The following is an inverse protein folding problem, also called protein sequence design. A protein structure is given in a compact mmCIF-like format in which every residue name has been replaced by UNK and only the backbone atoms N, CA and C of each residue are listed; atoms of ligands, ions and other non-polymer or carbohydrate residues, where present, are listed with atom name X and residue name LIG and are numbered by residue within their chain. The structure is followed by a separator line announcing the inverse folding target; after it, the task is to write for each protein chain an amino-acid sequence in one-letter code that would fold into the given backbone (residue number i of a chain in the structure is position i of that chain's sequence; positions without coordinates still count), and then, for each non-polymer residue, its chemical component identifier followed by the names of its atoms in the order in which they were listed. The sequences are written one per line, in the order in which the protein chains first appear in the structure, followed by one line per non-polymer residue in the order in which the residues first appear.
data_IF_590559513320
#
_entry.id   IF_590559513320
#
_cell.length_a   1.000
_cell.length_b   1.000
_cell.length_c   1.000
_cell.angle_alpha   90.00
_cell.angle_beta   90.00
_cell.angle_gamma   90.00
#
_symmetry.space_group_name_H-M   'P 1'
#
loop_
_entity.id
_entity.type
_entity.pdbx_description
1 polymer ?
#
# COMPACT_ATOMS: atom_id res chain seq x y z
N UNK A 1 -75.97 53.33 -14.41
CA UNK A 1 -75.23 53.09 -13.38
C UNK A 1 -74.36 51.77 -14.01
N UNK A 2 -74.98 51.09 -15.12
CA UNK A 2 -74.78 49.53 -15.62
C UNK A 2 -72.38 50.20 -16.34
N UNK A 3 -72.38 51.44 -16.34
CA UNK A 3 -71.17 51.73 -17.13
C UNK A 3 -69.93 51.81 -16.17
N UNK A 4 -70.14 52.29 -14.57
CA UNK A 4 -69.04 52.25 -13.47
C UNK A 4 -69.11 50.47 -13.04
N UNK A 5 -69.73 49.86 -13.18
CA UNK A 5 -69.50 48.23 -13.05
C UNK A 5 -68.41 47.89 -13.95
N UNK A 6 -68.51 47.97 -14.98
CA UNK A 6 -67.45 47.16 -16.35
C UNK A 6 -66.34 48.09 -16.20
N UNK A 7 -66.12 48.94 -15.81
CA UNK A 7 -64.48 50.37 -15.54
C UNK A 7 -64.03 49.63 -14.40
N UNK A 8 -64.39 49.67 -13.25
CA UNK A 8 -63.57 48.85 -12.17
C UNK A 8 -63.14 47.72 -12.03
N UNK A 9 -63.80 46.50 -13.08
CA UNK A 9 -63.41 45.52 -13.17
C UNK A 9 -62.07 45.74 -14.36
N UNK A 10 -62.22 46.05 -15.06
CA UNK A 10 -61.07 46.53 -15.91
C UNK A 10 -60.02 47.23 -15.86
N UNK A 11 -59.77 47.96 -14.72
CA UNK A 11 -58.96 48.55 -13.65
C UNK A 11 -58.28 47.28 -12.47
N UNK A 12 -59.11 46.56 -12.10
CA UNK A 12 -59.03 45.27 -11.41
C UNK A 12 -58.74 44.51 -12.19
N UNK A 13 -58.42 43.86 -12.80
CA UNK A 13 -57.67 43.38 -14.25
C UNK A 13 -56.48 43.59 -15.16
N UNK A 14 -56.30 44.56 -14.83
CA UNK A 14 -54.89 45.20 -15.33
C UNK A 14 -53.88 45.21 -14.30
N UNK A 15 -54.44 45.42 -12.77
CA UNK A 15 -53.55 45.14 -11.41
C UNK A 15 -53.64 43.81 -11.68
N UNK A 16 -54.46 43.22 -11.63
CA UNK A 16 -54.47 41.71 -11.81
C UNK A 16 -53.59 41.03 -12.70
N UNK A 17 -53.54 41.19 -13.81
CA UNK A 17 -52.83 41.20 -14.91
C UNK A 17 -51.03 41.46 -14.50
N UNK A 18 -50.68 42.66 -13.97
CA UNK A 18 -49.17 43.10 -13.72
C UNK A 18 -48.98 42.90 -12.20
N UNK A 19 -50.06 42.24 -11.73
CA UNK A 19 -49.74 41.52 -10.03
C UNK A 19 -49.23 40.08 -10.37
N UNK A 20 -50.29 39.31 -11.67
CA UNK A 20 -50.27 38.19 -12.48
C UNK A 20 -48.58 37.96 -12.83
N UNK A 21 -48.75 39.30 -13.82
CA UNK A 21 -46.89 38.84 -14.04
C UNK A 21 -45.68 38.55 -13.27
N UNK A 22 -45.91 40.10 -12.26
CA UNK A 22 -45.03 40.60 -11.14
C UNK A 22 -45.41 38.86 -10.72
N UNK A 23 -46.35 37.69 -10.04
CA UNK A 23 -46.56 36.97 -9.46
C UNK A 23 -45.94 36.20 -10.25
N UNK A 24 -45.88 35.60 -11.50
CA UNK A 24 -45.41 34.79 -12.36
C UNK A 24 -43.90 34.68 -12.65
N UNK A 25 -43.34 36.27 -12.52
CA UNK A 25 -41.58 36.04 -12.16
C UNK A 25 -41.39 35.69 -10.82
N UNK A 26 -41.98 35.92 -9.75
CA UNK A 26 -41.86 35.60 -8.37
C UNK A 26 -41.78 34.13 -8.35
N UNK A 27 -43.11 33.92 -8.98
CA UNK A 27 -43.33 32.16 -8.75
C UNK A 27 -42.32 31.23 -9.95
N UNK A 28 -41.88 31.68 -10.85
CA UNK A 28 -40.75 31.55 -11.49
C UNK A 28 -39.48 31.00 -11.02
N UNK A 29 -38.90 32.24 -10.27
CA UNK A 29 -38.35 31.99 -8.97
C UNK A 29 -38.27 31.55 -7.99
N UNK A 30 -39.72 31.73 -7.54
CA UNK A 30 -39.62 30.73 -6.12
C UNK A 30 -39.63 28.95 -6.63
N UNK A 31 -40.37 28.71 -8.08
CA UNK A 31 -41.11 27.43 -8.03
C UNK A 31 -39.28 27.03 -8.87
N UNK A 32 -38.60 27.56 -9.16
CA UNK A 32 -37.14 27.09 -9.00
C UNK A 32 -36.57 26.93 -7.31
N UNK A 33 -36.61 27.92 -6.86
CA UNK A 33 -36.17 28.07 -5.62
C UNK A 33 -36.79 26.79 -4.78
N UNK A 34 -38.12 26.35 -4.73
CA UNK A 34 -39.07 25.18 -4.32
C UNK A 34 -38.72 23.55 -4.61
N UNK A 35 -37.94 23.42 -5.63
CA UNK A 35 -37.28 21.99 -6.29
C UNK A 35 -35.91 21.93 -5.30
N UNK A 36 -35.19 22.94 -4.80
CA UNK A 36 -33.80 23.40 -4.35
C UNK A 36 -34.08 22.39 -2.84
N UNK A 37 -35.46 22.77 -2.54
CA UNK A 37 -36.15 22.82 -0.90
C UNK A 37 -36.17 20.93 -0.39
N UNK A 38 -36.40 20.27 -1.11
CA UNK A 38 -36.48 18.40 -0.74
C UNK A 38 -35.26 18.15 -1.14
N UNK A 39 -33.55 18.14 -0.70
CA UNK A 39 -32.91 17.61 -0.26
C UNK A 39 -33.19 16.52 1.00
N UNK A 40 -33.70 14.97 0.38
CA UNK A 40 -33.97 14.22 0.89
C UNK A 40 -33.31 12.69 0.19
N UNK A 41 -31.55 12.74 -0.44
CA UNK A 41 -30.92 12.24 -0.73
C UNK A 41 -29.86 12.18 -0.33
N UNK A 42 -29.46 12.94 0.06
CA UNK A 42 -27.50 13.10 0.62
C UNK A 42 -27.78 11.99 2.19
N UNK A 43 -28.85 11.15 2.93
CA UNK A 43 -28.60 10.04 3.98
C UNK A 43 -28.55 8.75 3.48
N UNK A 44 -28.49 8.25 2.45
CA UNK A 44 -28.50 7.08 2.08
C UNK A 44 -26.73 6.60 1.03
N UNK A 45 -25.68 7.73 1.31
CA UNK A 45 -24.69 7.15 1.00
C UNK A 45 -23.08 6.86 2.32
N UNK A 46 -23.85 7.66 3.11
CA UNK A 46 -22.84 7.20 4.59
C UNK A 46 -23.00 5.99 5.29
N UNK A 47 -24.10 5.49 4.67
CA UNK A 47 -24.47 3.37 5.53
C UNK A 47 -23.47 2.74 5.20
N UNK A 48 -22.87 2.93 4.00
CA UNK A 48 -22.18 1.48 3.07
C UNK A 48 -20.85 1.55 3.21
N UNK A 49 -20.14 2.17 3.66
CA UNK A 49 -19.12 2.31 3.87
C UNK A 49 -18.10 1.83 5.18
N UNK A 50 -18.93 1.06 6.34
CA UNK A 50 -18.29 -0.04 7.33
C UNK A 50 -18.41 -1.04 6.85
N UNK A 51 -18.07 -1.83 5.57
CA UNK A 51 -18.21 -3.52 5.65
C UNK A 51 -16.61 -3.72 5.98
N UNK A 52 -16.71 -4.76 6.79
CA UNK A 52 -15.57 -5.32 7.51
C UNK A 52 -14.12 -5.56 6.93
N UNK A 53 -12.85 -5.22 7.82
CA UNK A 53 -11.40 -5.64 7.30
C UNK A 53 -11.98 -6.53 8.47
N UNK A 54 -11.64 -8.34 7.69
CA UNK A 54 -11.84 -9.60 8.96
C UNK A 54 -10.35 -9.17 9.68
N UNK A 55 -10.59 -9.95 10.80
CA UNK A 55 -9.86 -9.23 11.80
C UNK A 55 -8.96 -10.74 11.91
N UNK A 56 -7.86 -10.49 11.93
CA UNK A 56 -7.06 -11.78 11.55
C UNK A 56 -6.28 -11.28 13.28
N UNK A 57 -6.57 -11.94 13.97
CA UNK A 57 -6.41 -12.26 15.39
C UNK A 57 -7.32 -13.61 15.75
N UNK A 58 -6.12 -14.42 15.47
CA UNK A 58 -5.78 -16.15 16.06
C UNK A 58 -4.98 -16.65 15.60
N UNK A 59 -3.62 -16.07 15.68
CA UNK A 59 -2.51 -16.65 15.71
C UNK A 59 -1.47 -16.48 16.91
N UNK A 60 -2.48 -16.88 18.04
CA UNK A 60 -1.37 -16.25 19.41
C UNK A 60 0.06 -16.94 19.53
N UNK A 61 1.00 -16.33 18.94
CA UNK A 61 2.17 -16.65 19.06
C UNK A 61 2.95 -16.12 19.95
N UNK A 62 2.48 -15.66 21.20
CA UNK A 62 2.65 -14.91 22.61
C UNK A 62 3.64 -13.83 22.53
N UNK A 63 4.02 -13.17 20.50
CA UNK A 63 4.75 -11.96 20.32
C UNK A 63 3.78 -10.82 21.07
N UNK A 64 4.80 -10.50 21.71
CA UNK A 64 3.97 -8.53 22.07
C UNK A 64 3.91 -8.02 20.71
N UNK A 65 3.08 -6.87 20.62
CA UNK A 65 2.42 -5.93 19.91
C UNK A 65 3.31 -5.04 19.72
N UNK A 66 4.16 -5.07 18.57
CA UNK A 66 5.24 -3.46 18.05
C UNK A 66 4.80 -2.51 18.44
N UNK A 67 5.20 -1.92 19.60
CA UNK A 67 4.83 -0.60 19.64
C UNK A 67 5.50 0.65 18.84
N UNK A 68 4.94 1.16 17.60
CA UNK A 68 5.60 2.33 16.98
C UNK A 68 5.81 3.21 17.57
N UNK A 69 6.83 3.82 17.21
CA UNK A 69 7.09 5.67 17.46
C UNK A 69 6.02 6.17 16.74
N UNK A 70 5.73 7.62 17.22
CA UNK A 70 5.15 8.45 16.27
C UNK A 70 5.75 9.78 15.91
N UNK A 71 6.11 10.40 14.94
CA UNK A 71 6.39 10.89 14.44
C UNK A 71 6.27 12.20 14.75
N UNK A 72 7.11 13.11 15.74
CA UNK A 72 7.62 14.81 16.44
C UNK A 72 6.60 16.06 14.86
N UNK A 73 5.96 16.24 15.50
CA UNK A 73 5.08 16.94 13.73
C UNK A 73 4.60 18.65 14.48
N UNK A 74 4.70 19.75 14.36
CA UNK A 74 4.54 20.73 14.55
C UNK A 74 2.64 20.89 13.95
N UNK A 75 1.78 21.76 15.26
CA UNK A 75 -0.09 21.67 14.82
C UNK A 75 0.19 23.26 14.79
N UNK A 76 0.79 24.22 14.44
CA UNK A 76 1.17 25.37 14.41
C UNK A 76 0.88 26.24 12.89
N UNK A 77 -0.32 26.23 12.87
CA UNK A 77 -1.12 26.51 11.24
C UNK A 77 -1.95 27.83 11.74
N UNK A 78 -1.62 28.52 10.79
CA UNK A 78 -2.29 30.20 11.29
C UNK A 78 -3.14 30.71 10.28
N UNK A 79 -2.87 29.93 9.12
CA UNK A 79 -4.18 30.19 8.26
C UNK A 79 -5.32 29.80 9.26
N UNK A 80 -6.83 30.67 8.11
CA UNK A 80 -8.18 30.12 8.65
C UNK A 80 -8.96 30.53 7.47
N UNK A 81 -9.55 29.57 7.52
CA UNK A 81 -11.01 29.80 6.41
C UNK A 81 -12.41 30.34 7.25
N UNK A 82 -12.34 31.25 8.48
CA UNK A 82 -13.01 31.45 8.90
C UNK A 82 -13.76 32.48 8.15
N UNK A 83 -14.84 32.44 7.31
CA UNK A 83 -15.36 33.89 6.54
C UNK A 83 -16.54 34.65 7.12
N UNK A 84 -16.17 35.74 7.79
CA UNK A 84 -17.55 36.84 8.27
C UNK A 84 -18.30 37.47 7.22
N UNK A 85 -19.35 37.01 6.67
CA UNK A 85 -20.32 37.62 6.73
C UNK A 85 -21.45 38.87 6.96
N UNK A 86 -20.80 38.86 7.76
CA UNK A 86 -21.85 40.21 8.67
C UNK A 86 -22.94 40.34 8.05
N UNK A 87 -23.82 41.46 8.09
CA UNK A 87 -25.15 41.62 7.16
C UNK A 87 -25.25 41.31 5.76
N UNK A 88 -24.06 40.94 4.85
CA UNK A 88 -24.30 40.21 3.45
C UNK A 88 -24.63 39.18 3.33
N UNK A 89 -25.09 38.52 5.00
CA UNK A 89 -25.23 36.98 4.18
C UNK A 89 -26.61 36.43 3.16
N UNK A 90 -27.60 37.08 3.20
CA UNK A 90 -28.32 37.00 2.27
C UNK A 90 -28.00 37.39 0.54
N UNK A 91 -27.15 38.21 0.74
CA UNK A 91 -26.82 38.74 -0.83
C UNK A 91 -25.93 37.32 -1.20
N UNK A 92 -25.11 36.77 -0.39
CA UNK A 92 -23.93 36.02 -0.76
C UNK A 92 -25.31 34.84 -0.74
N UNK A 93 -25.85 34.27 -0.21
CA UNK A 93 -26.66 33.01 -0.12
C UNK A 93 -27.22 33.13 -1.70
N UNK A 94 -28.22 34.53 -2.18
CA UNK A 94 -28.74 34.34 -3.30
C UNK A 94 -27.53 34.36 -4.67
N UNK A 95 -26.33 34.86 -4.38
CA UNK A 95 -25.47 34.81 -5.42
C UNK A 95 -24.90 33.73 -5.18
N UNK A 96 -24.53 32.80 -4.43
CA UNK A 96 -24.51 31.27 -4.54
C UNK A 96 -25.42 30.57 -4.64
N UNK A 97 -26.78 31.04 -5.08
CA UNK A 97 -28.17 29.95 -5.62
C UNK A 97 -27.51 30.06 -7.19
N UNK A 98 -27.20 31.61 -7.82
CA UNK A 98 -27.35 31.89 -9.09
C UNK A 98 -25.80 31.11 -9.47
N UNK A 99 -25.22 31.27 -8.78
CA UNK A 99 -23.58 30.71 -9.17
C UNK A 99 -23.82 29.20 -9.09
N UNK A 100 -24.75 28.61 -8.50
CA UNK A 100 -24.15 27.37 -8.41
C UNK A 100 -25.58 26.75 -10.08
N UNK A 101 -26.31 28.05 -10.49
CA UNK A 101 -27.59 27.14 -11.96
C UNK A 101 -26.25 27.90 -12.63
N UNK A 102 -25.53 28.32 -13.02
CA UNK A 102 -24.61 29.11 -14.21
C UNK A 102 -23.08 28.11 -13.57
N UNK A 103 -22.59 27.56 -12.76
CA UNK A 103 -21.72 26.36 -12.26
C UNK A 103 -22.44 25.30 -11.88
N UNK A 104 -23.06 24.70 -12.36
CA UNK A 104 -23.73 23.53 -11.61
C UNK A 104 -22.08 22.47 -11.73
N UNK A 105 -21.37 22.28 -10.73
CA UNK A 105 -20.10 21.10 -10.71
C UNK A 105 -18.69 22.12 -10.37
N UNK A 106 -17.83 21.03 -10.62
CA UNK A 106 -16.53 21.68 -10.11
C UNK A 106 -15.90 22.92 -11.04
N UNK A 107 -15.12 23.48 -10.55
CA UNK A 107 -14.55 24.74 -11.22
C UNK A 107 -13.34 24.25 -12.60
N UNK A 108 -13.25 23.11 -12.83
CA UNK A 108 -12.32 22.97 -14.05
C UNK A 108 -13.36 21.59 -14.46
N UNK A 109 -13.40 21.69 -15.71
CA UNK A 109 -13.61 20.22 -16.38
C UNK A 109 -13.23 18.95 -16.36
N UNK A 110 -13.95 17.58 -15.87
CA UNK A 110 -13.22 16.30 -15.46
C UNK A 110 -12.54 16.05 -16.60
N UNK A 111 -11.03 15.24 -16.76
CA UNK A 111 -10.44 15.13 -17.69
C UNK A 111 -9.12 16.34 -17.98
N UNK A 112 -9.13 17.39 -17.81
CA UNK A 112 -8.32 18.72 -18.00
C UNK A 112 -6.78 18.38 -17.75
N UNK A 113 -6.72 18.03 -16.63
CA UNK A 113 -5.43 17.45 -16.12
C UNK A 113 -5.48 16.03 -15.72
N UNK A 114 -5.04 14.81 -16.14
CA UNK A 114 -4.45 13.84 -15.99
C UNK A 114 -3.20 13.46 -15.84
N UNK A 115 -2.78 12.98 -14.80
CA UNK A 115 -1.74 12.81 -14.19
C UNK A 115 -1.85 10.92 -14.47
N UNK A 116 -1.14 10.63 -15.84
CA UNK A 116 -0.38 9.86 -16.44
C UNK A 116 1.37 9.15 -16.46
N UNK A 117 1.77 8.35 -15.58
CA UNK A 117 2.98 7.93 -15.46
C UNK A 117 3.79 9.28 -14.64
N UNK A 118 3.24 9.89 -13.92
CA UNK A 118 3.90 10.96 -12.91
C UNK A 118 3.99 12.00 -14.04
N UNK A 119 3.73 12.47 -15.16
CA UNK A 119 3.55 13.69 -15.86
C UNK A 119 2.16 14.30 -15.75
N UNK A 120 1.90 15.26 -15.17
CA UNK A 120 0.77 16.26 -15.31
C UNK A 120 0.84 16.82 -17.02
N UNK A 121 -0.14 15.75 -17.72
CA UNK A 121 -0.71 16.42 -19.42
C UNK A 121 -1.90 17.14 -18.70
N UNK A 122 -1.89 17.91 -19.35
CA UNK A 122 -2.97 19.15 -19.28
C UNK A 122 -3.51 18.44 -20.81
N UNK A 123 -4.90 18.32 -20.69
CA UNK A 123 -5.29 17.88 -21.68
C UNK A 123 -5.54 19.24 -23.21
N UNK A 124 -5.38 18.83 -24.52
CA UNK A 124 -5.00 19.52 -25.11
C UNK A 124 -6.56 20.13 -25.39
N UNK A 125 -6.87 21.42 -25.52
CA UNK A 125 -7.85 22.56 -25.69
C UNK A 125 -8.89 22.36 -27.17
N UNK A 126 -7.45 22.02 -27.95
CA UNK A 126 -8.33 22.10 -29.25
C UNK A 126 -8.89 20.99 -29.90
N UNK A 127 -8.41 19.62 -29.02
CA UNK A 127 -9.30 18.52 -29.07
C UNK A 127 -10.18 18.27 -28.02
N UNK A 128 -10.71 18.68 -27.19
CA UNK A 128 -11.36 18.62 -26.19
C UNK A 128 -12.35 19.64 -25.98
N UNK A 129 -12.81 20.23 -27.32
CA UNK A 129 -13.51 21.48 -27.34
C UNK A 129 -14.72 21.31 -26.81
N UNK A 130 -15.95 20.28 -27.26
CA UNK A 130 -17.03 19.98 -26.76
C UNK A 130 -17.38 20.05 -25.37
N UNK A 131 -16.37 19.51 -24.43
CA UNK A 131 -16.29 19.27 -23.08
C UNK A 131 -16.24 21.11 -22.41
N UNK A 132 -15.24 21.70 -22.92
CA UNK A 132 -15.32 22.77 -22.85
C UNK A 132 -16.40 23.76 -22.80
N UNK A 133 -17.04 23.67 -24.46
CA UNK A 133 -18.84 24.24 -24.33
C UNK A 133 -19.54 24.12 -23.43
N UNK A 134 -19.55 22.64 -22.98
CA UNK A 134 -20.85 21.97 -22.18
C UNK A 134 -20.53 22.31 -20.74
N UNK A 135 -19.39 22.39 -20.56
CA UNK A 135 -18.79 23.10 -18.72
C UNK A 135 -19.28 24.64 -18.60
N UNK A 136 -18.96 25.45 -19.97
CA UNK A 136 -18.72 26.85 -19.66
C UNK A 136 -20.09 27.44 -20.50
N UNK A 137 -20.50 27.03 -21.37
CA UNK A 137 -21.73 27.17 -22.07
C UNK A 137 -22.64 28.34 -21.81
N UNK A 138 -23.42 28.05 -20.69
CA UNK A 138 -23.81 28.40 -20.04
C UNK A 138 -23.54 29.94 -19.40
N UNK A 139 -22.31 29.70 -18.93
CA UNK A 139 -21.88 31.13 -18.48
C UNK A 139 -21.28 32.01 -19.58
N UNK A 140 -20.84 31.60 -20.62
CA UNK A 140 -20.58 32.24 -22.20
C UNK A 140 -22.04 32.86 -22.52
N UNK A 141 -23.16 32.39 -22.39
CA UNK A 141 -24.65 32.97 -23.13
C UNK A 141 -24.96 34.26 -21.85
N UNK A 142 -24.20 34.06 -20.73
CA UNK A 142 -25.02 34.72 -19.95
C UNK A 142 -24.25 36.32 -20.16
N UNK A 143 -22.68 35.84 -20.20
CA UNK A 143 -22.04 36.96 -20.47
C UNK A 143 -22.20 37.66 -21.90
N UNK A 144 -22.59 36.65 -22.64
CA UNK A 144 -22.61 37.53 -24.12
C UNK A 144 -23.88 38.40 -24.23
N UNK A 145 -25.00 37.85 -23.24
CA UNK A 145 -26.56 38.55 -22.92
C UNK A 145 -26.28 40.01 -22.40
N UNK A 146 -25.60 39.90 -21.54
CA UNK A 146 -24.87 40.92 -20.46
C UNK A 146 -23.86 41.96 -21.38
N UNK A 147 -23.29 41.40 -22.46
CA UNK A 147 -22.62 42.25 -23.12
C UNK A 147 -23.52 43.59 -24.27
N UNK A 148 -24.49 42.39 -24.73
CA UNK A 148 -25.58 42.96 -25.49
C UNK A 148 -26.53 44.03 -24.70
N UNK A 149 -26.48 43.92 -23.40
CA UNK A 149 -27.28 44.75 -22.51
C UNK A 149 -26.50 45.87 -22.49
N UNK A 150 -25.13 46.10 -22.25
CA UNK A 150 -24.28 47.25 -22.08
C UNK A 150 -24.05 48.26 -22.78
N UNK A 151 -24.07 47.26 -24.42
CA UNK A 151 -24.32 48.38 -25.47
C UNK A 151 -25.37 48.65 -26.39
N UNK A 152 -26.37 47.94 -25.89
CA UNK A 152 -28.26 48.34 -26.50
C UNK A 152 -28.17 49.22 -25.19
N UNK A 153 -28.43 49.87 -23.91
CA UNK A 153 -29.17 50.14 -23.38
C UNK A 153 -28.35 51.65 -23.74
N UNK A 154 -27.01 52.20 -23.04
CA UNK A 154 -26.98 53.67 -23.60
C UNK A 154 -27.03 53.94 -25.22
N UNK A 155 -26.90 52.91 -26.21
CA UNK A 155 -27.63 53.51 -27.87
C UNK A 155 -29.22 53.71 -27.44
N UNK A 156 -29.85 53.30 -26.82
CA UNK A 156 -31.14 53.10 -27.28
C UNK A 156 -31.34 54.77 -26.72
N UNK A 157 -30.49 54.98 -25.54
CA UNK A 157 -30.44 56.31 -24.46
C UNK A 157 -30.24 57.14 -25.21
N UNK A 158 -29.06 57.61 -26.13
CA UNK A 158 -28.54 57.94 -27.13
C UNK A 158 -29.53 58.42 -27.99
N UNK A 159 -30.22 57.44 -28.70
CA UNK A 159 -31.33 57.64 -29.79
C UNK A 159 -32.46 58.67 -28.89
N UNK A 160 -32.98 58.09 -27.98
CA UNK A 160 -34.09 58.71 -27.74
C UNK A 160 -33.38 60.29 -27.27
N UNK A 161 -32.14 60.62 -26.91
CA UNK A 161 -31.56 61.94 -26.40
C UNK A 161 -31.80 62.43 -27.37
N UNK A 162 -30.97 62.16 -28.56
CA UNK A 162 -30.57 62.95 -29.98
C UNK A 162 -32.25 63.18 -30.93
N UNK A 163 -33.11 62.03 -30.82
CA UNK A 163 -34.61 62.72 -31.06
C UNK A 163 -35.53 63.29 -30.16
N UNK A 164 -35.13 63.21 -28.57
CA UNK A 164 -35.75 64.54 -28.22
C UNK A 164 -35.20 65.94 -28.92
N UNK A 165 -33.64 65.94 -28.97
CA UNK A 165 -33.55 67.71 -28.92
C UNK A 165 -33.42 67.85 -30.79
N UNK A 166 -34.04 66.71 -31.01
CA UNK A 166 -34.32 67.01 -32.73
C UNK A 166 -36.02 67.23 -32.77
N UNK A 167 -36.76 67.89 -31.83
CA UNK A 167 -38.17 67.78 -31.50
C UNK A 167 -38.72 66.71 -31.95
N UNK A 168 -38.37 65.84 -32.31
CA UNK A 168 -39.58 64.49 -33.25
C UNK A 168 -39.85 63.75 -31.95
N UNK A 169 -39.48 63.94 -30.86
CA UNK A 169 -39.98 63.09 -29.41
C UNK A 169 -40.29 63.58 -28.39
N UNK A 170 -41.67 64.19 -28.01
CA UNK A 170 -42.02 65.04 -27.29
C UNK A 170 -43.33 64.74 -26.84
N UNK A 171 -44.16 63.77 -25.56
CA UNK A 171 -44.74 64.07 -25.05
C UNK A 171 -45.87 65.87 -25.59
N UNK A 172 -46.90 65.31 -26.46
CA UNK A 172 -47.86 66.12 -27.01
C UNK A 172 -48.22 66.77 -25.67
N UNK A 173 -48.33 67.88 -25.54
CA UNK A 173 -48.75 68.92 -24.07
C UNK A 173 -49.91 68.69 -24.14
N UNK A 174 -51.20 67.94 -24.75
CA UNK A 174 -52.58 68.04 -24.15
C UNK A 174 -52.79 67.21 -23.36
N UNK A 175 -53.34 67.93 -21.85
CA UNK A 175 -53.81 67.57 -21.01
C UNK A 175 -55.43 67.13 -21.15
N UNK A 176 -55.71 66.12 -21.44
CA UNK A 176 -57.09 64.98 -21.45
C UNK A 176 -57.25 64.17 -20.72
N UNK A 177 -57.10 64.23 -19.38
CA UNK A 177 -56.84 62.95 -18.43
C UNK A 177 -57.80 62.24 -19.11
N UNK A 178 -58.05 61.15 -18.98
CA UNK A 178 -59.17 60.31 -19.36
C UNK A 178 -59.10 59.86 -18.09
N UNK A 179 -60.62 59.62 -17.56
CA UNK A 179 -60.85 59.50 -16.03
C UNK A 179 -60.48 57.89 -15.62
N UNK A 180 -59.44 56.67 -16.35
CA UNK A 180 -59.36 56.21 -15.55
C UNK A 180 -57.00 56.31 -15.92
N UNK A 181 -56.69 57.50 -15.87
CA UNK A 181 -55.79 57.79 -15.98
C UNK A 181 -54.75 58.03 -14.23
N UNK A 182 -55.88 57.74 -13.54
CA UNK A 182 -54.91 57.83 -11.25
C UNK A 182 -54.75 56.83 -11.30
N UNK A 183 -55.39 55.50 -11.70
CA UNK A 183 -55.59 54.10 -11.33
C UNK A 183 -54.01 54.09 -11.96
N UNK A 184 -53.74 54.05 -12.98
CA UNK A 184 -52.79 53.61 -14.28
C UNK A 184 -51.33 54.85 -13.76
N UNK A 185 -51.25 55.84 -12.98
CA UNK A 185 -50.68 56.74 -12.86
C UNK A 185 -49.96 56.12 -11.62
N UNK A 186 -50.85 55.35 -10.62
CA UNK A 186 -50.51 55.00 -9.61
C UNK A 186 -49.67 53.88 -9.30
N UNK A 187 -50.42 52.82 -10.77
CA UNK A 187 -49.46 51.64 -10.84
C UNK A 187 -48.25 51.76 -10.94
N UNK A 188 -47.82 52.95 -12.01
CA UNK A 188 -46.64 53.43 -12.56
C UNK A 188 -45.95 53.88 -11.47
N UNK A 189 -46.68 54.71 -10.52
CA UNK A 189 -45.48 55.54 -9.50
C UNK A 189 -45.19 54.45 -8.36
N UNK A 190 -45.97 53.70 -7.76
CA UNK A 190 -45.37 52.49 -7.21
C UNK A 190 -44.43 51.44 -7.84
N UNK A 191 -44.77 51.12 -8.84
CA UNK A 191 -43.73 49.80 -9.54
C UNK A 191 -42.48 51.02 -9.40
N UNK A 192 -42.14 52.20 -10.33
CA UNK A 192 -40.97 53.28 -10.26
C UNK A 192 -40.79 53.63 -8.69
N UNK A 193 -41.46 53.49 -8.05
CA UNK A 193 -40.76 53.63 -6.37
C UNK A 193 -40.20 51.98 -5.95
N UNK A 194 -40.58 51.04 -5.92
CA UNK A 194 -40.43 49.86 -6.00
C UNK A 194 -39.02 49.66 -6.59
N UNK A 195 -39.02 49.66 -7.69
CA UNK A 195 -37.78 49.56 -8.37
C UNK A 195 -36.66 50.78 -8.19
N UNK A 196 -36.89 52.26 -7.58
CA UNK A 196 -36.14 52.94 -6.83
C UNK A 196 -35.38 52.33 -5.83
N UNK A 197 -36.13 52.05 -4.62
CA UNK A 197 -35.71 51.25 -3.55
C UNK A 197 -34.83 50.04 -3.98
N UNK A 198 -34.91 48.76 -4.44
CA UNK A 198 -34.37 48.26 -5.12
C UNK A 198 -32.61 48.59 -5.95
N UNK A 199 -32.88 49.54 -6.62
CA UNK A 199 -31.99 50.61 -7.01
C UNK A 199 -31.26 50.61 -6.43
N UNK A 200 -31.46 51.91 -5.25
CA UNK A 200 -31.28 51.97 -4.20
C UNK A 200 -30.39 50.97 -2.91
N UNK A 201 -31.23 49.71 -2.86
CA UNK A 201 -30.30 49.03 -1.95
C UNK A 201 -29.04 48.75 -2.96
N UNK A 202 -29.30 48.00 -4.21
CA UNK A 202 -28.01 47.54 -5.07
C UNK A 202 -26.85 48.59 -4.55
N UNK A 203 -27.02 50.05 -4.77
CA UNK A 203 -26.12 51.12 -4.60
C UNK A 203 -25.22 50.62 -3.26
N UNK A 204 -25.94 50.56 -2.32
CA UNK A 204 -25.54 50.52 -0.59
C UNK A 204 -24.93 49.19 -0.96
N UNK A 205 -25.39 47.68 -1.01
CA UNK A 205 -24.47 47.00 -1.39
C UNK A 205 -22.99 46.81 -2.41
N UNK A 206 -23.20 47.97 -3.40
CA UNK A 206 -22.28 47.99 -4.08
C UNK A 206 -20.98 48.56 -3.20
N UNK A 207 -21.28 49.19 -2.65
CA UNK A 207 -19.94 50.39 -2.18
C UNK A 207 -19.88 49.83 -0.42
N UNK A 208 -20.18 49.00 -0.24
CA UNK A 208 -19.95 47.46 1.15
C UNK A 208 -19.00 46.56 1.03
N UNK A 209 -19.68 46.30 -0.43
CA UNK A 209 -18.44 45.25 -1.44
C UNK A 209 -17.03 45.77 -1.68
N UNK A 210 -16.97 46.77 -2.22
CA UNK A 210 -16.12 47.42 -2.63
C UNK A 210 -15.33 48.04 -1.14
N UNK A 211 -16.06 48.44 -0.32
CA UNK A 211 -15.23 48.53 0.82
C UNK A 211 -14.52 47.04 1.68
N UNK A 212 -15.38 46.01 1.01
CA UNK A 212 -14.60 44.59 1.52
C UNK A 212 -13.27 44.20 0.21
N UNK A 213 -13.89 44.47 -0.84
CA UNK A 213 -12.83 43.97 -1.92
C UNK A 213 -11.98 44.68 -1.68
N UNK A 214 -11.58 46.00 -1.06
CA UNK A 214 -10.47 46.71 -0.85
C UNK A 214 -9.66 46.21 0.50
N UNK A 215 -10.46 45.86 1.72
CA UNK A 215 -10.25 45.47 3.05
C UNK A 215 -9.36 43.97 2.17
N UNK A 216 -10.04 42.92 1.73
CA UNK A 216 -9.47 41.92 1.14
C UNK A 216 -8.32 41.88 0.06
N UNK A 217 -8.24 42.69 -0.97
CA UNK A 217 -7.21 42.90 -1.48
C UNK A 217 -5.89 43.60 -0.49
N UNK A 218 -5.98 44.51 0.08
CA UNK A 218 -5.04 44.76 1.41
C UNK A 218 -4.45 43.71 2.17
N UNK A 219 -5.02 42.58 2.89
CA UNK A 219 -4.74 41.90 3.56
C UNK A 219 -4.42 40.61 2.28
N UNK A 220 -4.80 40.58 1.21
CA UNK A 220 -3.97 39.14 0.29
C UNK A 220 -2.54 38.73 0.37
N UNK A 221 -2.13 40.02 0.53
CA UNK A 221 -0.15 39.29 0.25
C UNK A 221 -0.18 38.99 1.31
N UNK A 222 -0.22 39.39 2.74
CA UNK A 222 -0.09 38.66 3.94
C UNK A 222 -0.75 37.15 4.47
N UNK A 223 -2.15 37.16 4.24
CA UNK A 223 -2.71 35.96 3.88
C UNK A 223 -2.33 34.86 2.74
N UNK A 224 -1.53 34.93 2.32
CA UNK A 224 -1.39 34.49 0.77
C UNK A 224 0.16 33.75 1.57
N UNK A 225 1.16 35.00 2.08
CA UNK A 225 2.37 34.48 2.96
C UNK A 225 2.33 33.45 3.65
N UNK A 226 1.11 34.09 4.92
CA UNK A 226 0.50 32.64 5.61
C UNK A 226 0.67 31.41 5.04
N UNK A 227 -0.08 31.61 4.48
CA UNK A 227 -1.08 29.89 4.05
C UNK A 227 0.13 28.97 3.01
N UNK A 228 1.15 29.73 2.11
CA UNK A 228 2.34 29.61 2.07
C UNK A 228 3.42 28.90 2.85
N UNK A 229 3.60 29.67 3.91
CA UNK A 229 4.42 29.37 5.07
C UNK A 229 3.22 28.23 5.69
N UNK A 230 2.20 27.68 6.11
CA UNK A 230 1.33 26.50 6.29
C UNK A 230 1.55 25.50 5.58
N UNK A 231 1.55 25.83 3.94
CA UNK A 231 1.91 24.85 3.05
C UNK A 231 3.29 23.96 3.34
N UNK A 232 4.89 24.93 3.27
CA UNK A 232 5.74 24.66 3.98
C UNK A 232 5.75 23.83 5.09
N UNK A 233 5.43 24.37 5.79
CA UNK A 233 4.93 23.83 7.12
C UNK A 233 4.32 21.96 7.11
N UNK A 234 3.13 22.31 6.41
CA UNK A 234 2.61 20.53 6.24
C UNK A 234 3.49 20.12 5.32
N UNK A 235 4.29 20.08 4.57
CA UNK A 235 5.16 19.34 3.63
C UNK A 235 6.49 18.83 4.65
N UNK A 236 7.13 19.62 5.57
CA UNK A 236 7.84 19.75 6.26
C UNK A 236 7.55 18.59 7.30
N UNK A 237 6.34 18.47 8.21
CA UNK A 237 5.71 17.39 8.50
C UNK A 237 5.27 16.50 7.91
N UNK A 238 4.51 16.75 6.63
CA UNK A 238 4.44 15.13 5.96
C UNK A 238 5.98 14.25 5.78
N UNK A 239 7.16 14.94 5.51
CA UNK A 239 8.54 14.86 5.80
C UNK A 239 8.51 13.75 6.80
N UNK A 240 8.28 14.39 7.75
CA UNK A 240 9.05 13.66 9.51
C UNK A 240 8.09 12.65 9.34
N UNK A 241 6.77 13.00 9.09
CA UNK A 241 5.60 11.45 9.27
C UNK A 241 6.42 10.42 7.84
N UNK A 242 6.75 10.89 6.83
CA UNK A 242 7.09 9.60 5.57
C UNK A 242 8.89 9.20 6.36
N UNK A 243 9.30 9.95 6.87
CA UNK A 243 10.67 9.52 7.34
C UNK A 243 10.31 8.56 8.71
N UNK A 244 9.40 8.81 9.70
CA UNK A 244 9.42 8.19 10.50
C UNK A 244 8.96 6.94 10.30
N UNK A 245 7.53 6.66 9.52
CA UNK A 245 6.78 5.57 8.81
C UNK A 245 7.86 4.19 8.48
N UNK A 246 9.30 5.30 7.60
CA UNK A 246 9.77 4.36 6.76
C UNK A 246 11.29 3.97 7.08
N UNK A 247 11.43 4.64 8.09
CA UNK A 247 12.69 4.36 8.76
C UNK A 247 13.07 4.16 9.72
N UNK A 248 12.50 4.61 10.87
CA UNK A 248 11.75 4.63 12.28
C UNK A 248 11.23 3.38 12.61
N UNK A 249 10.19 3.16 12.04
CA UNK A 249 9.12 2.05 12.54
C UNK A 249 9.41 0.74 11.53
N UNK A 250 10.06 1.22 10.17
CA UNK A 250 10.72 -0.16 10.34
C UNK A 250 12.31 -0.70 10.66
N UNK A 251 12.68 0.50 11.07
CA UNK A 251 14.16 -0.06 11.99
C UNK A 251 13.34 -0.91 13.72
N UNK A 252 12.03 -0.56 14.10
CA UNK A 252 11.57 -0.97 15.38
C UNK A 252 11.25 -2.07 14.80
N UNK A 253 10.41 -2.70 13.59
CA UNK A 253 10.10 -4.08 13.08
C UNK A 253 11.17 -5.35 13.11
N UNK A 254 12.09 -4.40 12.07
CA UNK A 254 13.39 -5.33 11.91
C UNK A 254 14.39 -5.43 12.64
N UNK A 255 14.23 -4.30 14.68
CA UNK A 255 15.18 -4.80 15.42
C UNK A 255 13.77 -5.99 16.26
N UNK A 256 12.88 -6.09 16.62
CA UNK A 256 11.85 -6.49 17.03
C UNK A 256 11.82 -7.79 16.44
N UNK A 257 11.39 -8.14 14.87
CA UNK A 257 11.36 -9.35 14.27
C UNK A 257 12.72 -10.02 14.76
N UNK A 258 13.76 -9.55 14.16
CA UNK A 258 15.45 -10.43 14.50
C UNK A 258 15.45 -10.44 16.00
N UNK A 259 15.16 -10.07 17.16
CA UNK A 259 14.77 -10.69 18.63
C UNK A 259 13.98 -11.69 18.34
N UNK A 260 12.47 -11.36 17.57
CA UNK A 260 11.67 -12.88 17.82
C UNK A 260 12.66 -14.03 17.25
N UNK A 261 12.89 -13.92 15.98
CA UNK A 261 13.74 -14.87 16.13
C UNK A 261 15.05 -15.81 15.86
N UNK A 262 15.42 -14.79 16.73
CA UNK A 262 16.81 -15.43 17.39
C UNK A 262 16.25 -15.94 18.79
N UNK A 263 15.22 -15.81 19.39
CA UNK A 263 14.60 -16.34 20.66
C UNK A 263 13.84 -17.77 20.09
N UNK A 264 13.10 -17.59 18.86
CA UNK A 264 12.57 -18.62 18.60
C UNK A 264 13.70 -20.00 18.37
N UNK A 265 14.76 -19.50 17.16
CA UNK A 265 16.07 -20.26 17.12
C UNK A 265 16.96 -20.93 18.44
N UNK A 266 16.55 -19.90 19.50
CA UNK A 266 16.84 -20.64 20.65
C UNK A 266 16.25 -21.62 21.33
N UNK A 267 15.01 -21.35 21.42
CA UNK A 267 14.33 -22.16 21.93
C UNK A 267 14.04 -23.55 21.24
N UNK A 268 14.28 -23.68 19.62
CA UNK A 268 14.19 -24.89 18.21
C UNK A 268 15.10 -25.62 19.32
N UNK A 269 16.85 -24.78 19.35
CA UNK A 269 17.89 -25.44 19.61
C UNK A 269 17.82 -26.20 20.96
N UNK A 270 16.72 -25.47 21.79
CA UNK A 270 17.29 -26.18 23.55
C UNK A 270 15.74 -27.70 23.43
N UNK A 271 14.61 -27.33 22.87
CA UNK A 271 14.34 -28.31 22.49
C UNK A 271 14.22 -29.56 21.70
N UNK A 272 15.37 -29.17 20.50
CA UNK A 272 15.86 -30.24 20.01
C UNK A 272 17.27 -30.96 20.27
N UNK A 273 17.72 -30.57 21.12
CA UNK A 273 18.50 -30.49 21.98
C UNK A 273 18.22 -31.61 22.96
N UNK A 274 17.39 -31.41 23.38
CA UNK A 274 16.21 -31.96 24.84
C UNK A 274 16.12 -33.95 24.09
N UNK A 275 15.59 -33.54 22.43
CA UNK A 275 15.08 -34.85 22.37
C UNK A 275 16.41 -35.14 21.62
N UNK A 276 17.80 -34.73 21.12
CA UNK A 276 18.24 -35.21 20.52
C UNK A 276 20.28 -36.11 21.22
N UNK A 277 19.64 -35.37 22.67
CA UNK A 277 20.93 -35.83 23.73
C UNK A 277 20.42 -37.34 24.28
N UNK A 278 19.32 -37.63 24.28
CA UNK A 278 18.88 -38.21 25.12
C UNK A 278 19.04 -39.98 24.49
N UNK A 279 19.52 -40.05 23.21
CA UNK A 279 19.47 -41.51 22.23
C UNK A 279 20.22 -41.06 21.11
N UNK A 280 20.41 -40.76 20.72
CA UNK A 280 21.03 -40.46 19.02
C UNK A 280 22.43 -39.69 19.04
N UNK A 281 23.26 -39.25 20.10
CA UNK A 281 24.53 -38.81 20.38
C UNK A 281 25.18 -39.99 20.84
N UNK A 282 24.51 -40.39 21.91
CA UNK A 282 25.35 -41.79 22.62
C UNK A 282 25.69 -42.64 21.90
N UNK A 283 24.72 -43.44 21.18
CA UNK A 283 24.77 -44.42 20.28
C UNK A 283 25.61 -44.21 19.21
N UNK A 284 25.68 -43.04 18.94
CA UNK A 284 27.05 -42.87 17.51
C UNK A 284 28.31 -42.56 18.00
N UNK A 285 28.19 -42.16 18.81
CA UNK A 285 29.65 -42.14 19.73
C UNK A 285 30.15 -43.85 20.19
N UNK A 286 29.17 -44.27 20.94
CA UNK A 286 29.57 -46.08 21.16
C UNK A 286 30.07 -46.30 19.96
N UNK A 287 29.32 -46.35 18.60
CA UNK A 287 29.85 -47.34 17.27
C UNK A 287 31.03 -46.77 16.93
N UNK A 288 31.41 -45.57 17.23
CA UNK A 288 32.51 -45.05 16.68
C UNK A 288 33.99 -45.54 17.45
N UNK A 289 33.34 -45.48 18.84
CA UNK A 289 34.58 -46.23 19.70
C UNK A 289 34.00 -47.89 19.26
N UNK A 290 33.22 -48.49 19.06
CA UNK A 290 33.36 -49.96 18.55
C UNK A 290 34.35 -50.40 17.34
N UNK A 291 33.89 -49.38 16.41
CA UNK A 291 35.20 -49.73 14.96
C UNK A 291 36.54 -49.60 15.45
N UNK A 292 37.13 -48.58 15.87
CA UNK A 292 38.06 -48.37 16.41
C UNK A 292 38.98 -49.76 17.03
N UNK A 293 38.18 -50.40 18.02
CA UNK A 293 38.16 -51.28 18.68
C UNK A 293 38.73 -53.20 17.37
N UNK A 294 37.18 -52.48 16.44
CA UNK A 294 37.47 -53.63 15.51
C UNK A 294 38.61 -53.62 14.70
N UNK A 295 39.14 -52.22 14.24
CA UNK A 295 40.11 -52.06 13.34
C UNK A 295 41.62 -52.93 14.07
N UNK A 296 41.79 -52.88 15.29
CA UNK A 296 42.74 -52.90 16.23
C UNK A 296 42.69 -54.78 16.11
N UNK A 297 41.20 -55.31 16.69
CA UNK A 297 41.14 -56.91 16.14
C UNK A 297 41.87 -57.58 15.08
N UNK A 298 41.05 -56.40 13.93
CA UNK A 298 41.33 -56.97 12.28
C UNK A 298 42.96 -56.89 12.06
N UNK A 299 43.36 -55.88 12.54
CA UNK A 299 45.19 -56.08 12.15
C UNK A 299 45.62 -57.07 13.19
N UNK A 300 45.52 -57.27 14.33
CA UNK A 300 45.83 -58.66 15.02
C UNK A 300 45.63 -59.77 14.69
N UNK A 301 44.73 -59.98 13.98
CA UNK A 301 43.77 -61.37 13.01
C UNK A 301 44.76 -61.27 11.90
N UNK A 302 45.02 -60.00 11.44
CA UNK A 302 45.92 -59.68 9.79
C UNK A 302 47.33 -60.55 9.96
N UNK A 303 48.16 -59.87 10.90
CA UNK A 303 49.56 -60.20 11.53
C UNK A 303 49.46 -61.29 11.83
N UNK A 304 48.65 -62.10 12.59
CA UNK A 304 48.22 -63.14 13.44
C UNK A 304 48.65 -64.37 12.02
N UNK A 305 47.62 -64.39 11.26
CA UNK A 305 47.10 -65.06 10.14
C UNK A 305 48.67 -65.05 9.07
N UNK A 306 49.41 -63.68 9.18
CA UNK A 306 50.40 -63.57 8.08
C UNK A 306 51.43 -64.65 8.55
N UNK A 307 51.51 -64.41 10.25
CA UNK A 307 52.98 -65.31 10.59
C UNK A 307 52.32 -66.28 10.67
N UNK A 308 51.33 -67.21 11.57
CA UNK A 308 51.32 -68.50 11.30
C UNK A 308 51.22 -68.88 10.05
N UNK A 309 50.94 -68.50 8.86
CA UNK A 309 51.71 -69.12 6.92
C UNK A 309 53.07 -69.12 6.98
N UNK A 310 53.38 -67.99 7.44
CA UNK A 310 55.34 -68.03 7.52
C UNK A 310 55.72 -68.89 8.26
N UNK A 311 55.21 -69.22 8.99
CA UNK A 311 55.77 -70.63 10.14
C UNK A 311 55.19 -71.94 9.73
N UNK A 312 53.85 -71.89 9.25
CA UNK A 312 53.41 -73.06 8.67
C UNK A 312 54.29 -73.44 7.35
N UNK A 313 54.94 -72.19 6.53
CA UNK A 313 55.78 -72.87 5.23
C UNK A 313 57.42 -72.82 5.81
N UNK A 314 57.65 -72.29 7.15
CA UNK A 314 58.99 -72.60 7.37
C UNK A 314 58.96 -74.51 7.99
N UNK A 315 57.93 -74.61 8.88
CA UNK A 315 57.98 -76.03 9.08
C UNK A 315 57.55 -77.22 8.08
N UNK A 316 56.97 -77.01 7.19
CA UNK A 316 56.59 -77.52 5.65
C UNK A 316 58.06 -77.93 5.06
N UNK A 317 58.88 -77.05 5.10
CA UNK A 317 60.08 -76.77 4.91
C UNK A 317 61.11 -77.84 5.38
N UNK A 318 61.12 -77.87 7.00
CA UNK A 318 62.37 -78.45 7.86
C UNK A 318 61.78 -79.93 7.70
N UNK A 319 60.62 -80.23 7.95
CA UNK A 319 59.82 -81.62 7.69
C UNK A 319 60.54 -82.23 6.62
N UNK A 320 60.17 -81.46 5.11
CA UNK A 320 60.82 -81.89 3.83
C UNK A 320 62.10 -82.19 3.98
N UNK A 321 62.94 -81.39 4.47
CA UNK A 321 64.21 -81.77 4.43
C UNK A 321 64.83 -82.14 5.18
N UNK A 322 64.38 -83.15 6.51
CA UNK A 322 64.49 -84.07 7.52
C UNK A 322 64.06 -85.20 6.74
N UNK A 323 62.60 -84.73 5.97
CA UNK A 323 62.42 -86.44 5.44
C UNK A 323 63.26 -86.48 4.30
N UNK A 324 63.58 -85.78 3.87
CA UNK A 324 65.37 -85.72 2.71
C UNK A 324 66.54 -86.91 3.47
N UNK A 325 66.57 -86.10 4.54
CA UNK A 325 67.91 -86.49 5.55
C UNK A 325 67.65 -87.93 5.63
N UNK A 326 66.48 -88.33 6.47
CA UNK A 326 66.22 -89.34 6.73
C UNK A 326 66.18 -90.63 5.89
N UNK A 327 65.80 -90.13 5.15
CA UNK A 327 65.28 -91.58 3.67
C UNK A 327 66.80 -91.56 3.04
N UNK A 328 67.93 -90.53 3.19
CA UNK A 328 69.04 -90.55 2.52
C UNK A 328 69.59 -91.54 3.77
N UNK A 329 69.81 -91.31 4.74
CA UNK A 329 70.22 -92.55 5.64
C UNK A 329 70.05 -94.04 6.11
N UNK A 330 68.72 -93.86 5.53
CA UNK A 330 68.06 -95.11 5.30
C UNK A 330 68.36 -95.77 4.58
N UNK A 331 68.88 -95.21 3.06
CA UNK A 331 69.42 -96.30 2.03
C UNK A 331 70.93 -96.24 2.19
N UNK A 332 71.56 -95.36 3.04
CA UNK A 332 73.28 -96.13 3.50
C UNK A 332 73.33 -97.54 4.13
N UNK A 333 71.72 -97.34 5.34
CA UNK A 333 71.87 -98.63 6.33
C UNK A 333 70.96 -99.54 5.94
N UNK A 334 70.62 -99.60 4.79
CA UNK A 334 69.93 -100.54 4.14
C UNK A 334 70.35 -101.75 4.52
N UNK A 335 71.91 -102.49 4.18
CA UNK A 335 72.49 -103.68 4.44
C UNK A 335 72.33 -104.12 5.84
N UNK A 336 71.71 -103.60 6.53
CA UNK A 336 71.92 -104.02 8.31
C UNK A 336 70.56 -104.63 8.74
N UNK A 337 70.34 -105.61 9.47
CA UNK A 337 69.06 -105.92 9.50
C UNK A 337 68.08 -104.96 10.41
N UNK A 338 68.66 -104.54 11.53
CA UNK A 338 67.80 -103.27 12.34
C UNK A 338 67.32 -102.46 11.31
N UNK A 339 68.34 -101.75 10.11
CA UNK A 339 67.12 -100.71 9.58
C UNK A 339 66.14 -101.61 8.82
N UNK A 340 66.11 -102.52 7.58
CA UNK A 340 65.09 -103.09 7.42
C UNK A 340 63.91 -103.42 8.12
N UNK A 341 63.79 -103.90 9.60
CA UNK A 341 62.82 -103.58 10.63
C UNK A 341 62.29 -102.47 10.67
N UNK A 342 63.07 -100.84 10.63
CA UNK A 342 62.96 -99.57 10.65
C UNK A 342 62.01 -99.76 9.59
N UNK A 343 62.47 -99.60 8.59
CA UNK A 343 61.50 -99.38 7.41
C UNK A 343 59.88 -100.25 6.75
N UNK A 344 59.84 -101.41 8.18
CA UNK A 344 59.12 -102.39 7.88
C UNK A 344 57.78 -101.85 8.52
N UNK A 345 58.19 -101.19 10.01
CA UNK A 345 57.23 -100.77 10.65
C UNK A 345 56.88 -99.01 10.59
N UNK A 346 57.38 -98.32 9.98
CA UNK A 346 57.24 -97.16 9.91
C UNK A 346 57.23 -96.33 8.61
N UNK A 347 56.27 -95.92 7.95
CA UNK A 347 56.05 -95.35 6.89
C UNK A 347 56.76 -93.73 6.54
N UNK A 348 58.02 -93.51 6.06
CA UNK A 348 58.47 -91.78 6.62
C UNK A 348 57.81 -91.08 5.43
N UNK A 349 57.39 -91.89 4.35
CA UNK A 349 56.49 -91.21 2.98
C UNK A 349 55.36 -90.12 3.65
N UNK A 350 54.99 -90.37 4.84
CA UNK A 350 54.03 -89.59 5.22
C UNK A 350 54.08 -88.69 6.12
N UNK A 351 55.69 -88.02 6.34
CA UNK A 351 55.62 -86.73 7.21
C UNK A 351 55.48 -85.76 6.24
N UNK A 352 54.47 -85.42 6.51
CA UNK A 352 53.67 -83.87 6.23
C UNK A 352 52.83 -83.35 6.97
N UNK A 353 53.23 -81.91 6.80
CA UNK A 353 51.79 -80.82 7.87
C UNK A 353 50.19 -81.79 7.05
N UNK A 354 49.61 -81.82 8.44
CA UNK A 354 48.47 -82.46 8.01
C UNK A 354 46.87 -80.92 8.10
N UNK A 355 47.60 -80.50 8.59
CA UNK A 355 46.46 -79.33 8.36
C UNK A 355 47.11 -78.11 7.39
N UNK A 356 46.06 -77.29 6.61
CA UNK A 356 45.54 -76.78 5.49
C UNK A 356 45.75 -74.81 6.24
N UNK A 357 46.98 -74.62 6.50
CA UNK A 357 47.08 -72.87 6.99
C UNK A 357 46.62 -72.24 5.73
N UNK A 358 46.46 -72.61 4.95
CA UNK A 358 46.07 -71.87 2.94
C UNK A 358 44.67 -71.15 3.36
N UNK A 359 43.58 -71.97 4.51
CA UNK A 359 42.42 -71.29 4.61
C UNK A 359 42.19 -70.63 5.73
N UNK A 360 43.04 -69.69 6.05
CA UNK A 360 42.77 -68.63 7.17
C UNK A 360 41.98 -67.75 6.30
N UNK A 361 40.79 -67.01 7.17
CA UNK A 361 39.87 -66.13 6.59
C UNK A 361 41.23 -64.22 6.22
N UNK A 362 41.02 -63.96 5.12
CA UNK A 362 41.14 -62.89 4.46
C UNK A 362 40.92 -61.50 5.24
N UNK A 363 41.11 -60.76 5.74
CA UNK A 363 40.73 -59.46 6.54
C UNK A 363 40.59 -58.28 5.74
N UNK A 364 41.87 -58.40 5.39
CA UNK A 364 42.45 -57.23 4.83
C UNK A 364 41.66 -56.29 3.66
N UNK A 365 40.05 -56.81 3.32
CA UNK A 365 39.16 -56.02 2.49
C UNK A 365 38.60 -55.40 3.79
N UNK A 366 38.30 -55.84 4.74
CA UNK A 366 37.47 -55.14 5.94
C UNK A 366 38.16 -54.11 7.00
N UNK A 367 39.57 -54.51 6.66
CA UNK A 367 40.56 -53.59 7.55
C UNK A 367 40.68 -52.37 6.75
N UNK A 368 40.68 -52.61 5.18
CA UNK A 368 40.86 -51.56 4.62
C UNK A 368 39.45 -50.66 4.80
N UNK A 369 38.25 -51.19 4.56
CA UNK A 369 37.08 -50.50 4.48
C UNK A 369 36.99 -49.82 6.28
N UNK A 370 37.68 -50.36 7.30
CA UNK A 370 37.22 -49.77 8.36
C UNK A 370 38.48 -48.58 8.57
N UNK A 371 39.41 -49.21 7.98
CA UNK A 371 40.26 -47.95 8.02
C UNK A 371 40.02 -46.96 7.52
N UNK A 372 39.47 -46.81 6.24
CA UNK A 372 38.61 -45.21 5.44
C UNK A 372 38.40 -45.03 5.93
N UNK A 373 36.76 -45.42 6.80
CA UNK A 373 36.38 -44.77 7.14
C UNK A 373 36.47 -44.05 8.78
N UNK A 374 37.79 -44.68 9.25
CA UNK A 374 38.10 -44.20 10.37
C UNK A 374 39.02 -42.75 10.08
N UNK A 375 39.87 -42.96 9.52
CA UNK A 375 41.11 -42.13 8.32
C UNK A 375 39.74 -40.83 7.95
N UNK A 376 38.45 -41.12 8.08
CA UNK A 376 37.45 -39.69 6.99
C UNK A 376 37.25 -38.81 8.41
N UNK A 377 38.17 -38.83 9.18
CA UNK A 377 38.01 -38.20 10.64
C UNK A 377 36.09 -37.93 11.26
N UNK A 378 35.98 -39.62 11.40
CA UNK A 378 34.30 -39.69 11.56
C UNK A 378 34.30 -39.57 13.20
N UNK A 379 35.55 -39.62 14.23
CA UNK A 379 35.31 -39.19 15.42
C UNK A 379 35.62 -38.09 15.85
N UNK A 380 36.44 -37.33 14.89
CA UNK A 380 35.87 -35.54 15.40
C UNK A 380 34.85 -34.98 15.46
N UNK A 381 34.49 -35.65 13.67
CA UNK A 381 32.81 -34.98 13.74
C UNK A 381 31.65 -35.02 14.28
N UNK A 382 31.86 -36.10 14.83
CA UNK A 382 30.50 -36.86 16.02
C UNK A 382 30.75 -36.13 17.26
N UNK A 383 32.12 -35.49 17.59
CA UNK A 383 32.53 -35.32 18.81
C UNK A 383 32.41 -33.65 18.54
N UNK A 384 32.55 -32.68 17.35
CA UNK A 384 32.22 -31.61 17.29
C UNK A 384 30.88 -31.18 17.31
N UNK A 385 30.25 -32.45 16.84
CA UNK A 385 28.84 -32.76 16.73
C UNK A 385 28.26 -32.42 17.93
N UNK A 386 28.44 -33.30 19.10
CA UNK A 386 28.32 -33.84 20.00
C UNK A 386 28.44 -31.82 21.04
N UNK A 387 29.65 -31.67 20.95
CA UNK A 387 29.71 -29.93 21.23
C UNK A 387 28.66 -28.94 20.76
N UNK A 388 28.54 -28.96 19.89
CA UNK A 388 27.52 -28.13 19.17
C UNK A 388 26.03 -28.12 19.99
N UNK A 389 25.79 -29.31 20.46
CA UNK A 389 24.53 -29.48 21.26
C UNK A 389 24.91 -29.20 22.96
N UNK A 390 25.82 -29.45 23.17
CA UNK A 390 26.03 -29.43 24.50
C UNK A 390 26.01 -27.64 24.72
#
# INVERSE_FOLDING_TARGET
MNHSRTERTKCLHSFANMLFLSAVVLVLFARESSCVLTGKHQQRLQAQSNQGLPNYQELNLGFEQIKYSVADVSSEYNSTAKHRARGMGHLYFITKAFMNVIFPGELYPEGLVTSRDGRIRVADVQGEWHTLVRHYGLMALVVLVGLVFLVTIPLIGLFFCCCRCAGRCGARSQPFEKRYDPCRRHTHGFFLSCVTILIAFGVVCAFVTNEYLETGTRALPDDVHVSLSDTDLYLENTKKEVNNLLITNYGELESTLNTILHRSGEIMKEELGEVSKAEVISNLTNIVQGLNIIRTDLTNIDSLSVRLKDKAVELEQALKETRENLLDKLRQCQSQPACSEFLRNYNITHLNLETDFAQLPNVTASLQNVSALLESDIEQEVSKGQQEFE
#
